data_IF_769148090899
#
_entry.id   IF_769148090899
#
_cell.length_a   1.000
_cell.length_b   1.000
_cell.length_c   1.000
_cell.angle_alpha   90.00
_cell.angle_beta   90.00
_cell.angle_gamma   90.00
#
_symmetry.space_group_name_H-M   'P 1'
#
loop_
_entity.id
_entity.type
_entity.pdbx_description
1 polymer ?
#
# COMPACT_ATOMS: atom_id res chain seq x y z
N UNK A 1 2.84 -3.81 15.93
CA UNK A 1 1.47 -4.61 16.04
C UNK A 1 2.38 -6.22 15.23
N UNK A 2 1.57 -7.22 16.06
CA UNK A 2 2.19 -8.57 15.02
C UNK A 2 1.96 -8.60 13.56
N UNK A 3 2.26 -9.69 13.13
CA UNK A 3 2.27 -10.38 11.61
C UNK A 3 0.72 -10.15 11.44
N UNK A 4 -0.16 -11.33 12.29
CA UNK A 4 -1.57 -11.38 12.67
C UNK A 4 -2.36 -10.08 12.53
N UNK A 5 -2.20 -9.52 13.23
CA UNK A 5 -3.05 -8.22 13.75
C UNK A 5 -3.03 -7.11 12.87
N UNK A 6 -1.98 -7.23 12.01
CA UNK A 6 -1.47 -6.26 10.52
C UNK A 6 -2.26 -6.52 8.96
N UNK A 7 -2.39 -8.19 9.34
CA UNK A 7 -2.88 -8.80 8.33
C UNK A 7 -4.47 -8.22 8.30
N UNK A 8 -5.80 -8.84 9.64
CA UNK A 8 -6.47 -8.97 9.86
C UNK A 8 -7.11 -7.41 9.52
N UNK A 9 -5.90 -6.35 10.07
CA UNK A 9 -6.63 -4.79 9.83
C UNK A 9 -6.43 -4.61 8.59
N UNK A 10 -5.31 -4.78 7.53
CA UNK A 10 -4.74 -5.09 6.09
C UNK A 10 -6.02 -5.27 5.22
N UNK A 11 -6.65 -6.65 6.08
CA UNK A 11 -7.86 -7.30 5.15
C UNK A 11 -8.60 -6.00 5.43
N UNK A 12 -9.22 -5.66 6.52
CA UNK A 12 -10.59 -4.87 6.21
C UNK A 12 -10.93 -3.63 5.80
N UNK A 13 -9.62 -3.15 5.78
CA UNK A 13 -9.43 -2.11 4.67
C UNK A 13 -9.70 -1.85 3.37
N UNK A 14 -8.70 -3.48 2.81
CA UNK A 14 -8.77 -3.97 1.25
C UNK A 14 -10.46 -4.25 0.50
N UNK A 15 -11.26 -5.15 2.48
CA UNK A 15 -12.10 -5.13 1.82
C UNK A 15 -13.30 -3.90 1.51
N UNK A 16 -13.44 -2.84 2.55
CA UNK A 16 -13.44 -1.78 2.09
C UNK A 16 -13.49 -0.78 0.90
N UNK A 17 -12.18 -1.01 1.06
CA UNK A 17 -12.04 0.07 -0.89
C UNK A 17 -12.98 -0.91 -1.76
N UNK A 18 -12.81 -2.04 -1.63
CA UNK A 18 -12.99 -2.84 -2.74
C UNK A 18 -14.21 -3.52 -2.95
N UNK A 19 -15.14 -2.79 -1.71
CA UNK A 19 -16.62 -3.25 -1.56
C UNK A 19 -17.06 -3.40 -3.04
N UNK A 20 -17.40 -2.16 -3.70
CA UNK A 20 -17.80 -1.81 -4.77
C UNK A 20 -16.70 -0.80 -5.85
N UNK A 21 -16.58 -1.01 -6.85
CA UNK A 21 -15.89 -0.09 -8.06
C UNK A 21 -16.60 1.32 -8.20
N UNK A 22 -15.40 2.06 -8.40
CA UNK A 22 -15.90 3.94 -8.76
C UNK A 22 -17.05 3.85 -9.89
N UNK A 23 -17.98 4.59 -9.81
CA UNK A 23 -19.21 4.63 -10.76
C UNK A 23 -18.50 4.96 -12.17
N UNK A 24 -17.34 5.73 -11.99
CA UNK A 24 -17.13 6.16 -13.08
C UNK A 24 -15.79 5.89 -13.69
N UNK A 25 -15.34 4.53 -13.03
CA UNK A 25 -13.75 4.02 -13.16
C UNK A 25 -13.07 4.40 -12.94
N UNK A 26 -13.15 5.50 -11.86
CA UNK A 26 -11.88 6.22 -11.82
C UNK A 26 -10.97 5.29 -10.99
N UNK A 27 -9.39 5.54 -10.47
CA UNK A 27 -9.14 4.45 -9.64
C UNK A 27 -8.93 5.19 -8.45
N UNK A 28 -9.08 4.22 -7.53
CA UNK A 28 -8.99 4.32 -5.98
C UNK A 28 -7.72 4.23 -5.04
N UNK A 29 -6.92 5.25 -4.25
CA UNK A 29 -6.14 5.17 -3.59
C UNK A 29 -5.71 4.48 -2.71
N UNK A 30 -4.67 3.63 -2.45
CA UNK A 30 -4.63 3.26 -1.35
C UNK A 30 -3.20 3.88 -0.62
N UNK A 31 -2.94 4.48 0.50
CA UNK A 31 -1.75 5.11 0.81
C UNK A 31 -1.60 4.25 1.84
N UNK A 32 -0.46 3.56 1.82
CA UNK A 32 0.24 2.90 2.91
C UNK A 32 1.47 3.51 3.31
N UNK A 33 1.12 4.38 4.24
CA UNK A 33 1.92 5.66 5.17
C UNK A 33 2.12 5.54 6.45
N UNK A 34 3.53 6.11 6.68
CA UNK A 34 3.40 6.81 8.15
C UNK A 34 5.10 7.38 8.14
N UNK A 35 5.21 7.99 9.28
CA UNK A 35 5.72 8.48 10.02
C UNK A 35 7.22 7.58 9.97
N UNK A 36 8.50 8.18 9.98
CA UNK A 36 9.76 7.19 10.42
C UNK A 36 9.29 6.61 11.78
N UNK A 37 9.13 5.16 11.77
CA UNK A 37 9.24 4.54 12.99
C UNK A 37 10.45 4.40 14.14
N UNK A 38 10.58 4.57 14.99
CA UNK A 38 11.87 4.30 16.18
C UNK A 38 11.99 2.73 16.67
N UNK A 39 10.86 1.80 16.73
CA UNK A 39 10.91 0.47 17.17
C UNK A 39 10.35 -0.63 16.53
N UNK A 40 9.20 0.05 15.43
CA UNK A 40 8.56 -0.83 15.16
C UNK A 40 9.00 -1.35 13.78
N UNK A 41 9.72 -2.77 13.53
CA UNK A 41 9.84 -3.89 12.51
C UNK A 41 8.95 -3.51 11.21
N UNK A 42 9.74 -2.52 10.50
CA UNK A 42 8.80 -2.58 8.90
C UNK A 42 8.59 -3.94 8.06
N UNK A 43 9.56 -4.76 8.25
CA UNK A 43 9.71 -5.77 7.77
C UNK A 43 8.13 -6.77 7.73
N UNK A 44 8.16 -6.91 9.35
CA UNK A 44 6.96 -7.69 10.24
C UNK A 44 6.19 -7.40 10.11
N UNK A 45 5.64 -6.10 9.87
CA UNK A 45 4.48 -5.99 9.68
C UNK A 45 3.96 -5.25 7.90
N UNK A 46 4.72 -5.70 7.49
CA UNK A 46 4.39 -5.04 5.79
C UNK A 46 4.23 -6.77 5.40
N UNK A 47 4.86 -8.04 5.87
CA UNK A 47 4.43 -9.31 5.85
C UNK A 47 3.20 -9.22 5.88
N UNK A 48 2.41 -9.09 7.21
CA UNK A 48 1.35 -8.98 6.99
C UNK A 48 0.35 -8.38 5.71
N UNK A 49 0.79 -7.22 5.21
CA UNK A 49 0.36 -6.57 4.55
C UNK A 49 0.15 -7.30 2.80
N UNK A 50 1.83 -7.74 3.07
CA UNK A 50 1.64 -8.63 1.62
C UNK A 50 0.78 -9.86 1.61
N UNK A 51 0.69 -10.30 2.68
CA UNK A 51 -0.65 -11.83 3.01
C UNK A 51 -1.57 -10.87 2.70
N UNK A 52 -2.66 -10.10 3.07
CA UNK A 52 -3.60 -9.27 2.74
C UNK A 52 -3.69 -8.99 1.10
N UNK A 53 -2.94 -8.62 1.15
CA UNK A 53 -2.61 -7.92 -0.84
C UNK A 53 -2.94 -9.45 -1.52
N UNK A 54 -2.35 -10.55 -1.31
CA UNK A 54 -1.63 -11.56 -2.43
C UNK A 54 -3.72 -12.18 -1.78
N UNK A 55 -4.25 -12.33 -0.66
CA UNK A 55 -5.51 -12.94 -0.99
C UNK A 55 -6.48 -11.84 -1.65
N UNK A 56 -6.23 -11.02 -2.27
CA UNK A 56 -7.15 -9.65 -2.32
C UNK A 56 -6.54 -9.33 -3.49
N UNK A 57 -6.04 -10.00 -4.89
CA UNK A 57 -5.35 -9.56 -5.91
C UNK A 57 -6.67 -9.42 -7.11
N UNK A 58 -7.23 -10.22 -7.22
CA UNK A 58 -8.75 -9.47 -7.82
C UNK A 58 -9.40 -8.98 -7.53
N UNK A 59 -9.84 -8.80 -6.30
CA UNK A 59 -10.53 -7.80 -6.21
C UNK A 59 -10.30 -6.44 -6.20
N UNK A 60 -8.69 -6.07 -5.89
CA UNK A 60 -7.94 -5.52 -5.72
C UNK A 60 -7.90 -4.33 -7.52
N UNK A 61 -7.42 -5.40 -8.17
CA UNK A 61 -7.65 -5.06 -10.09
C UNK A 61 -8.99 -4.74 -10.15
N UNK A 62 -10.00 -5.46 -9.77
CA UNK A 62 -11.26 -4.87 -10.39
C UNK A 62 -11.36 -3.71 -9.87
N UNK A 63 -11.78 -3.46 -8.57
CA UNK A 63 -11.90 -2.10 -7.90
C UNK A 63 -10.96 -0.82 -8.70
N UNK A 64 -9.91 -1.32 -9.47
CA UNK A 64 -8.86 -0.37 -10.30
C UNK A 64 -8.37 0.25 -8.90
N UNK A 65 -7.32 -0.43 -7.83
CA UNK A 65 -6.68 0.33 -6.35
C UNK A 65 -5.05 0.47 -7.23
N UNK A 66 -4.87 1.79 -7.28
CA UNK A 66 -3.50 2.00 -7.06
C UNK A 66 -2.80 2.17 -5.33
N UNK A 67 -1.65 1.48 -5.46
CA UNK A 67 -1.30 1.74 -3.82
C UNK A 67 0.00 2.42 -3.88
N UNK A 68 0.08 3.19 -3.22
CA UNK A 68 1.16 4.34 -2.80
C UNK A 68 1.42 3.67 -1.11
N UNK A 69 2.95 3.44 -0.95
CA UNK A 69 3.72 2.87 0.15
C UNK A 69 5.04 3.81 0.34
N UNK A 70 4.76 4.83 1.45
CA UNK A 70 5.93 5.44 1.84
C UNK A 70 5.85 5.37 3.88
N UNK A 71 7.42 4.61 3.98
CA UNK A 71 7.18 4.18 5.68
C UNK A 71 9.05 4.39 5.68
N UNK A 72 9.38 4.72 6.98
CA UNK A 72 11.07 4.50 7.01
C UNK A 72 10.91 4.16 8.95
N UNK A 73 12.08 3.09 8.73
CA UNK A 73 12.38 2.74 10.70
C UNK A 73 13.54 1.20 10.07
N UNK A 74 13.20 0.51 11.39
CA UNK A 74 14.22 -0.48 11.10
C UNK A 74 13.24 -0.86 10.34
N UNK A 75 14.54 -2.11 9.72
CA UNK A 75 14.40 -2.98 8.63
C UNK A 75 14.21 -2.27 7.48
N UNK A 76 13.83 -0.89 7.08
CA UNK A 76 12.91 -0.46 6.16
C UNK A 76 13.08 -0.58 4.99
N UNK A 77 14.49 -1.50 4.53
CA UNK A 77 14.54 -1.62 3.16
C UNK A 77 14.43 -3.49 2.44
N UNK A 78 14.05 -4.16 3.76
CA UNK A 78 13.67 -5.12 3.33
C UNK A 78 12.02 -5.21 3.45
N UNK A 79 11.86 -4.68 4.29
CA UNK A 79 9.71 -4.13 4.14
C UNK A 79 9.68 -3.25 2.07
N UNK A 80 10.49 -2.34 1.89
CA UNK A 80 9.81 -1.70 0.54
C UNK A 80 10.00 -2.60 -0.55
N UNK A 81 11.32 -3.38 -0.06
CA UNK A 81 11.75 -4.72 -1.31
C UNK A 81 10.82 -5.89 -1.38
N UNK A 82 10.03 -5.93 -0.05
CA UNK A 82 8.71 -7.27 -0.07
C UNK A 82 7.33 -6.57 -1.02
N UNK A 83 7.57 -5.05 -0.64
CA UNK A 83 6.21 -4.47 -1.49
C UNK A 83 6.22 -4.18 -2.45
N UNK A 84 7.70 -4.07 -2.90
CA UNK A 84 7.68 -3.87 -4.75
C UNK A 84 7.55 -5.41 -5.59
N UNK A 85 7.85 -6.13 -4.58
CA UNK A 85 8.19 -7.84 -5.14
C UNK A 85 6.34 -8.10 -4.97
N UNK A 86 5.86 -7.64 -4.24
CA UNK A 86 4.65 -8.24 -4.38
C UNK A 86 2.92 -7.21 -5.44
N UNK A 87 3.84 -6.07 -6.15
CA UNK A 87 3.66 -5.68 -6.79
C UNK A 87 3.48 -6.21 -8.33
N UNK A 88 4.91 -6.79 -8.21
CA UNK A 88 5.44 -7.13 -9.63
C UNK A 88 4.94 -8.35 -9.69
N UNK A 89 4.64 -9.37 -8.85
CA UNK A 89 4.37 -10.78 -8.66
C UNK A 89 3.03 -10.80 -9.16
N UNK A 90 2.01 -9.67 -8.65
CA UNK A 90 0.72 -9.71 -8.48
C UNK A 90 0.41 -8.44 -9.77
N UNK A 91 1.21 -8.04 -10.27
CA UNK A 91 0.39 -7.23 -11.21
C UNK A 91 -0.58 -6.26 -10.58
N UNK A 92 -0.28 -6.03 -9.27
CA UNK A 92 -1.11 -4.84 -8.83
C UNK A 92 0.00 -3.70 -8.65
N UNK A 93 -0.82 -2.01 -9.11
CA UNK A 93 0.18 -1.24 -9.14
C UNK A 93 0.80 -0.66 -7.47
N UNK A 94 1.61 -1.10 -6.83
CA UNK A 94 1.97 -0.79 -6.35
C UNK A 94 3.68 1.07 -6.45
N UNK A 95 3.56 2.01 -5.58
CA UNK A 95 4.59 2.69 -5.74
C UNK A 95 4.99 2.83 -4.51
N UNK A 96 6.18 2.56 -4.40
CA UNK A 96 7.45 2.26 -2.99
C UNK A 96 7.83 3.39 -2.92
N UNK A 97 7.99 4.54 -1.67
CA UNK A 97 8.80 5.55 -1.18
C UNK A 97 9.37 5.37 0.19
N UNK A 98 11.04 5.76 -0.21
CA UNK A 98 11.23 5.58 1.01
C UNK A 98 11.24 6.75 2.21
N UNK A 99 12.07 6.74 3.24
CA UNK A 99 12.46 8.03 4.40
C UNK A 99 12.52 9.67 3.68
N UNK A 100 13.47 9.56 2.25
CA UNK A 100 13.80 10.45 1.73
C UNK A 100 12.89 11.18 0.79
N UNK A 101 11.80 10.36 0.58
CA UNK A 101 10.32 11.24 0.21
C UNK A 101 9.63 11.68 0.86
N UNK A 102 9.14 13.24 1.10
CA UNK A 102 8.49 13.91 1.97
C UNK A 102 7.05 13.15 2.06
N UNK A 103 6.53 12.62 3.38
CA UNK A 103 5.28 12.10 3.46
C UNK A 103 4.27 12.22 2.87
N UNK A 104 4.08 13.91 2.41
CA UNK A 104 2.72 14.45 1.46
C UNK A 104 3.01 14.56 0.14
N UNK A 105 4.41 14.27 -0.48
CA UNK A 105 4.61 13.89 -1.80
C UNK A 105 3.70 13.33 -2.49
N UNK A 106 3.50 11.67 -1.66
CA UNK A 106 2.55 10.74 -2.35
C UNK A 106 0.72 11.50 -2.04
N UNK A 107 0.06 12.25 -1.62
CA UNK A 107 -1.11 13.36 -2.39
C UNK A 107 -0.83 13.89 -3.44
N UNK A 108 0.66 14.55 -3.28
CA UNK A 108 0.62 15.42 -4.96
C UNK A 108 1.13 14.51 -6.43
N UNK A 109 1.43 13.45 -5.93
CA UNK A 109 1.30 12.44 -6.55
C UNK A 109 0.11 11.84 -7.60
N UNK A 110 -0.61 11.64 -6.59
CA UNK A 110 -2.10 10.97 -6.71
C UNK A 110 -2.76 12.38 -7.58
N UNK A 111 -2.55 13.55 -6.99
CA UNK A 111 -3.44 14.81 -7.72
C UNK A 111 -2.91 14.79 -9.62
N UNK A 112 -1.57 14.43 -9.16
CA UNK A 112 -1.02 14.54 -10.86
C UNK A 112 -1.48 13.21 -11.67
N UNK A 113 -1.55 12.43 -10.82
CA UNK A 113 -2.20 11.12 -11.71
C UNK A 113 -3.56 11.67 -12.24
N UNK A 114 -4.90 12.43 -11.05
CA UNK A 114 -5.91 12.40 -11.79
C UNK A 114 -5.98 13.68 -12.94
N UNK A 115 -4.84 14.56 -13.31
CA UNK A 115 -4.61 15.66 -13.75
C UNK A 115 -5.13 16.82 -13.34
N UNK A 116 -5.49 16.91 -12.02
CA UNK A 116 -5.73 17.90 -11.39
C UNK A 116 -4.61 19.02 -10.71
N UNK A 117 -4.10 19.39 -11.56
CA UNK A 117 -3.05 20.66 -11.45
C UNK A 117 -3.49 21.99 -11.85
#
# INVERSE_FOLDING_TARGET
PSREHTEIYAQTIIDLITAEPDPEGKPKYLIIGGGIANFTDVKATFTGIVSALKNSVDKLKRANVKIFVRRGGPNEKQGLELMKQVGEETGISIEVYDRYTHMTRVVELIKKEEGNT
#
